data_IF_609527832444
#
_entry.id   IF_609527832444
#
_cell.length_a   1.000
_cell.length_b   1.000
_cell.length_c   1.000
_cell.angle_alpha   90.00
_cell.angle_beta   90.00
_cell.angle_gamma   90.00
#
_symmetry.space_group_name_H-M   'P 1'
#
loop_
_entity.id
_entity.type
_entity.pdbx_description
1 polymer ?
#
# COMPACT_ATOMS: atom_id res chain seq x y z
N UNK A 1 -21.31 17.98 -20.85
CA UNK A 1 -21.48 16.70 -20.98
C UNK A 1 -20.00 16.25 -19.61
N UNK A 2 -18.67 16.09 -19.98
CA UNK A 2 -17.56 15.65 -19.33
C UNK A 2 -18.02 16.37 -17.91
N UNK A 3 -17.82 17.11 -17.63
CA UNK A 3 -18.11 17.37 -15.81
C UNK A 3 -19.30 17.06 -15.20
N UNK A 4 -20.04 16.37 -15.63
CA UNK A 4 -21.54 15.28 -15.01
C UNK A 4 -21.20 13.70 -15.22
N UNK A 5 -20.14 13.62 -15.85
CA UNK A 5 -19.31 12.20 -16.20
C UNK A 5 -18.57 12.01 -14.91
N UNK A 6 -17.37 13.34 -14.91
CA UNK A 6 -16.19 13.40 -13.40
C UNK A 6 -17.43 13.42 -11.94
N UNK A 7 -18.25 13.70 -11.95
CA UNK A 7 -18.97 13.77 -10.62
C UNK A 7 -19.48 12.60 -10.27
N UNK A 8 -20.12 11.83 -11.87
CA UNK A 8 -20.12 10.41 -11.23
C UNK A 8 -19.36 9.58 -10.95
N UNK A 9 -18.09 9.55 -11.82
CA UNK A 9 -17.04 8.67 -11.59
C UNK A 9 -16.48 8.80 -9.67
N UNK A 10 -16.24 10.54 -9.10
CA UNK A 10 -16.03 10.34 -8.29
C UNK A 10 -16.98 9.91 -6.87
N UNK A 11 -17.96 9.73 -7.12
CA UNK A 11 -19.33 9.07 -6.31
C UNK A 11 -18.95 7.74 -6.24
N UNK A 12 -18.81 6.88 -7.18
CA UNK A 12 -18.17 4.96 -7.05
C UNK A 12 -17.04 5.11 -6.73
N UNK A 13 -16.03 6.00 -7.65
CA UNK A 13 -14.61 6.00 -6.92
C UNK A 13 -14.32 6.15 -4.69
N UNK A 14 -15.30 7.28 -4.51
CA UNK A 14 -15.13 7.68 -3.39
C UNK A 14 -15.22 6.64 -2.04
N UNK A 15 -16.11 5.51 -2.06
CA UNK A 15 -16.58 4.64 -1.15
C UNK A 15 -15.11 3.61 -0.96
N UNK A 16 -14.55 3.26 -2.61
CA UNK A 16 -13.20 2.14 -2.55
C UNK A 16 -12.38 3.09 -2.08
N UNK A 17 -12.20 4.39 -2.29
CA UNK A 17 -11.12 4.81 -2.03
C UNK A 17 -10.68 5.46 -0.51
N UNK A 18 -11.81 5.18 -0.05
CA UNK A 18 -12.32 5.82 1.26
C UNK A 18 -12.32 3.93 1.92
N UNK A 19 -12.41 2.76 1.87
CA UNK A 19 -12.38 2.01 2.37
C UNK A 19 -10.72 1.99 2.27
N UNK A 20 -10.11 2.30 1.21
CA UNK A 20 -8.89 1.90 1.20
C UNK A 20 -7.72 2.20 1.90
N UNK A 21 -8.08 3.60 2.53
CA UNK A 21 -7.59 4.42 3.55
C UNK A 21 -7.82 3.87 4.69
N UNK A 22 -9.20 3.58 4.97
CA UNK A 22 -9.30 2.76 6.48
C UNK A 22 -8.26 1.56 6.50
N UNK A 23 -7.56 0.78 5.43
CA UNK A 23 -6.84 -0.90 5.69
C UNK A 23 -5.69 -0.06 5.45
N UNK A 24 -4.99 1.03 4.95
CA UNK A 24 -3.47 1.74 5.24
C UNK A 24 -3.26 1.78 3.98
N UNK A 25 -3.99 1.51 2.81
CA UNK A 25 -3.69 1.87 1.25
C UNK A 25 -3.61 2.74 0.95
N UNK A 26 -2.47 3.64 1.18
CA UNK A 26 -2.23 5.02 0.38
C UNK A 26 -2.58 4.90 -1.03
N UNK A 27 -2.25 6.33 -1.18
CA UNK A 27 -2.60 6.42 -3.08
C UNK A 27 -1.46 6.14 -3.54
N UNK A 28 -0.02 6.00 -3.31
CA UNK A 28 0.69 5.26 -4.01
C UNK A 28 1.09 4.03 -4.15
N UNK A 29 0.55 2.89 -3.44
CA UNK A 29 0.13 1.62 -3.45
C UNK A 29 -1.39 1.34 -4.73
N UNK A 30 -2.50 2.48 -4.18
CA UNK A 30 -3.90 2.49 -4.93
C UNK A 30 -2.59 2.67 -6.07
N UNK A 31 -2.08 3.78 -6.75
CA UNK A 31 -2.16 4.18 -8.15
C UNK A 31 -0.91 3.06 -8.69
N UNK A 32 -0.15 2.35 -8.47
CA UNK A 32 0.27 1.23 -8.79
C UNK A 32 -0.35 -0.14 -9.39
N UNK A 33 -1.37 -0.15 -8.04
CA UNK A 33 -2.26 -1.47 -8.33
C UNK A 33 -3.38 -1.07 -9.44
N UNK A 34 -4.04 0.20 -9.16
CA UNK A 34 -4.86 0.81 -10.21
C UNK A 34 -4.27 0.64 -11.94
N UNK A 35 -2.86 1.55 -12.25
CA UNK A 35 -1.98 1.41 -12.91
C UNK A 35 -2.35 -0.04 -13.98
N UNK A 36 -1.60 -1.15 -13.19
CA UNK A 36 -1.90 -2.63 -13.59
C UNK A 36 -3.14 -2.85 -14.20
N UNK A 37 -4.11 -3.06 -13.19
CA UNK A 37 -5.32 -3.00 -13.93
C UNK A 37 -5.88 -2.33 -15.15
N UNK A 38 -5.82 -0.82 -15.00
CA UNK A 38 -6.06 -0.02 -16.19
C UNK A 38 -5.51 -0.83 -17.57
N UNK A 39 -3.82 -0.96 -17.72
CA UNK A 39 -3.55 -1.99 -18.73
C UNK A 39 -3.57 -3.19 -19.24
N UNK A 40 -4.04 -3.94 -17.96
CA UNK A 40 -4.59 -5.18 -18.49
C UNK A 40 -5.60 -4.93 -19.15
N UNK A 41 -6.61 -4.33 -18.19
CA UNK A 41 -8.10 -3.87 -19.13
C UNK A 41 -8.17 -3.39 -20.59
N UNK A 42 -7.17 -2.38 -20.45
CA UNK A 42 -6.71 -1.65 -21.90
C UNK A 42 -6.38 -2.63 -22.96
N UNK A 43 -5.33 -3.61 -22.71
CA UNK A 43 -4.85 -4.65 -23.35
C UNK A 43 -6.08 -5.88 -24.35
N UNK A 44 -6.63 -6.25 -23.15
CA UNK A 44 -7.88 -7.12 -23.52
C UNK A 44 -8.94 -6.48 -24.61
N UNK A 45 -9.33 -5.00 -24.03
CA UNK A 45 -10.37 -4.71 -25.09
C UNK A 45 -9.79 -4.02 -25.92
N UNK A 46 -8.79 -3.66 -25.82
CA UNK A 46 -8.24 -2.81 -27.42
C UNK A 46 -7.75 -3.47 -28.41
N UNK A 47 -7.50 -4.80 -28.08
CA UNK A 47 -6.90 -5.81 -29.09
C UNK A 47 -7.54 -6.22 -30.08
N UNK A 48 -6.79 -6.90 -30.91
CA UNK A 48 -7.97 -7.42 -32.35
C UNK A 48 -7.55 -8.62 -32.84
N UNK A 49 -8.59 -9.65 -33.34
CA UNK A 49 -8.04 -10.38 -33.52
C UNK A 49 -7.41 -12.14 -33.03
N UNK A 50 -8.10 -11.58 -31.69
CA UNK A 50 -7.76 -12.37 -30.23
C UNK A 50 -6.02 -11.98 -30.10
N UNK A 51 -5.55 -10.88 -30.28
CA UNK A 51 -4.05 -10.73 -29.76
C UNK A 51 -4.78 -9.22 -29.26
N UNK A 52 -3.54 -9.36 -27.69
CA UNK A 52 -3.89 -7.85 -27.11
C UNK A 52 -3.24 -6.91 -28.34
N UNK A 53 -3.34 -5.81 -27.68
CA UNK A 53 -3.22 -4.55 -27.61
C UNK A 53 -1.49 -4.40 -27.51
N UNK A 54 -1.08 -3.62 -28.56
CA UNK A 54 0.37 -3.24 -28.25
C UNK A 54 0.48 -1.89 -27.68
N UNK A 55 1.77 -1.73 -26.90
CA UNK A 55 2.23 -0.69 -26.35
C UNK A 55 1.51 0.52 -26.55
N UNK A 56 1.30 1.10 -27.73
CA UNK A 56 0.99 2.02 -27.90
C UNK A 56 -0.44 2.76 -28.39
N UNK A 57 -1.22 1.44 -28.46
CA UNK A 57 -2.46 1.62 -28.52
C UNK A 57 -3.10 1.67 -27.26
N UNK A 58 -2.36 0.95 -26.19
CA UNK A 58 -2.71 0.62 -24.25
C UNK A 58 -2.48 2.04 -24.34
N UNK A 59 -0.97 2.89 -24.37
CA UNK A 59 -0.83 3.94 -24.03
C UNK A 59 -1.99 5.47 -24.46
N UNK A 60 -2.08 5.27 -25.60
CA UNK A 60 -3.39 6.63 -26.08
C UNK A 60 -4.50 6.11 -25.16
N UNK A 61 -4.91 4.64 -25.03
CA UNK A 61 -6.25 4.67 -24.39
C UNK A 61 -6.38 4.93 -22.89
N UNK A 62 -5.31 5.01 -22.10
CA UNK A 62 -5.28 4.83 -20.96
C UNK A 62 -4.13 6.20 -20.51
N UNK A 63 -3.31 7.33 -21.21
CA UNK A 63 -2.73 7.87 -20.86
C UNK A 63 -1.39 7.62 -20.19
N UNK A 64 -1.18 6.34 -19.90
CA UNK A 64 -0.04 5.84 -19.30
C UNK A 64 0.91 5.90 -20.46
N UNK A 65 2.37 6.32 -20.11
CA UNK A 65 3.59 5.89 -21.18
C UNK A 65 3.69 4.98 -21.65
N UNK A 66 4.10 4.84 -22.81
CA UNK A 66 4.88 3.47 -23.56
C UNK A 66 5.70 3.19 -22.86
N UNK A 67 6.65 3.49 -22.17
CA UNK A 67 7.93 2.97 -21.50
C UNK A 67 7.35 1.97 -20.62
N UNK A 68 6.34 3.28 -19.64
CA UNK A 68 5.77 2.67 -18.52
C UNK A 68 4.29 1.21 -18.31
N UNK A 69 3.73 1.51 -19.55
CA UNK A 69 2.84 0.26 -20.42
C UNK A 69 3.75 -1.13 -20.33
N UNK A 70 4.73 -0.77 -21.23
CA UNK A 70 6.51 -1.60 -21.48
C UNK A 70 6.39 -2.36 -20.14
N UNK A 71 6.70 -2.08 -19.50
CA UNK A 71 7.45 -2.25 -17.77
C UNK A 71 6.49 -3.22 -17.50
N UNK A 72 5.25 -2.39 -17.11
CA UNK A 72 3.70 -3.14 -16.35
C UNK A 72 3.28 -4.59 -17.09
N UNK A 73 3.59 -4.44 -18.31
CA UNK A 73 3.31 -6.08 -19.10
C UNK A 73 4.26 -6.47 -19.52
N UNK A 74 5.17 -6.72 -19.26
CA UNK A 74 6.46 -7.20 -18.35
C UNK A 74 6.46 -8.04 -17.07
N UNK A 75 6.23 -7.48 -16.07
CA UNK A 75 5.79 -7.92 -14.95
C UNK A 75 4.73 -8.73 -15.39
N UNK A 76 3.50 -8.28 -15.45
CA UNK A 76 2.59 -9.17 -15.66
C UNK A 76 2.47 -10.40 -16.03
N UNK A 77 3.74 -10.57 -17.63
CA UNK A 77 3.88 -12.00 -17.97
C UNK A 77 4.93 -12.93 -17.30
N UNK A 78 5.85 -11.93 -16.01
CA UNK A 78 6.31 -12.96 -15.45
C UNK A 78 5.75 -13.46 -14.18
N UNK A 79 4.63 -13.22 -14.63
CA UNK A 79 3.27 -13.69 -12.65
C UNK A 79 3.98 -13.18 -11.91
N UNK A 80 4.98 -12.06 -11.57
CA UNK A 80 5.38 -11.34 -10.61
C UNK A 80 4.45 -10.56 -10.04
N UNK A 81 4.03 -10.68 -9.02
CA UNK A 81 2.96 -10.03 -8.35
C UNK A 81 3.04 -8.67 -8.08
N UNK A 82 2.87 -7.80 -8.56
CA UNK A 82 3.49 -6.30 -7.96
C UNK A 82 3.28 -6.12 -6.55
N UNK A 83 2.27 -7.03 -5.63
CA UNK A 83 2.26 -6.93 -4.29
C UNK A 83 3.84 -6.81 -3.59
N UNK A 84 5.01 -7.58 -4.26
CA UNK A 84 6.51 -7.43 -3.29
C UNK A 84 6.97 -6.23 -3.65
N UNK A 85 6.17 -5.15 -4.91
CA UNK A 85 6.82 -3.53 -5.08
C UNK A 85 5.98 -2.59 -4.70
N UNK A 86 4.70 -3.16 -4.05
CA UNK A 86 4.00 -1.65 -3.51
C UNK A 86 4.16 -2.09 -1.46
N UNK A 87 5.46 -2.28 -1.47
CA UNK A 87 5.90 -1.66 -0.47
C UNK A 87 5.27 -0.36 0.33
N UNK A 88 4.84 -0.54 1.12
CA UNK A 88 4.15 0.71 2.14
C UNK A 88 4.76 1.45 2.49
N UNK A 89 5.23 2.88 2.21
CA UNK A 89 6.15 3.16 3.48
C UNK A 89 6.44 2.78 4.99
N UNK A 90 4.78 2.86 5.52
CA UNK A 90 5.32 1.82 6.57
C UNK A 90 5.87 0.73 6.97
N UNK A 91 5.24 -0.48 6.16
CA UNK A 91 5.93 -1.80 5.93
C UNK A 91 7.22 -1.50 6.28
N UNK A 92 8.21 -0.55 5.23
CA UNK A 92 9.65 -0.66 5.92
C UNK A 92 9.90 -0.10 6.90
N UNK A 93 9.38 0.68 8.18
CA UNK A 93 9.04 0.80 8.89
C UNK A 93 9.14 -0.51 10.07
N UNK A 94 8.36 -1.20 9.62
CA UNK A 94 8.08 -2.67 10.47
C UNK A 94 8.77 -3.49 9.97
N UNK A 95 9.39 -3.18 8.46
CA UNK A 95 10.33 -4.37 8.47
C UNK A 95 11.92 -4.36 9.25
N UNK A 96 12.09 -2.64 9.07
CA UNK A 96 13.14 -2.69 9.80
C UNK A 96 12.99 -2.74 11.20
N UNK A 97 11.73 -2.61 11.93
CA UNK A 97 12.12 -2.68 13.73
C UNK A 97 12.14 -4.60 13.83
N UNK A 98 11.34 -5.17 12.69
CA UNK A 98 11.54 -6.81 12.71
C UNK A 98 13.13 -7.32 12.43
N UNK A 99 13.97 -6.99 11.16
CA UNK A 99 15.15 -7.42 10.90
C UNK A 99 16.09 -6.70 11.10
N UNK A 100 16.54 -5.44 11.94
CA UNK A 100 17.77 -4.12 12.27
C UNK A 100 18.01 -5.28 13.93
N UNK A 101 18.88 -5.86 14.19
CA UNK A 101 19.38 -6.05 15.12
C UNK A 101 19.52 -5.20 16.30
N UNK A 102 19.64 -3.66 15.58
CA UNK A 102 19.71 -2.41 16.89
C UNK A 102 18.37 -2.39 17.30
N UNK A 103 17.69 -2.89 16.84
CA UNK A 103 16.10 -2.75 17.69
C UNK A 103 15.26 -3.92 17.90
N UNK A 104 16.44 -4.77 18.28
CA UNK A 104 16.18 -6.35 18.90
C UNK A 104 16.20 -6.09 20.33
N UNK A 105 15.47 -7.13 21.32
CA UNK A 105 15.66 -7.34 22.65
C UNK A 105 16.77 -8.05 22.89
N UNK A 106 17.44 -8.89 23.85
CA UNK A 106 17.64 -10.02 23.93
C UNK A 106 17.83 -11.72 23.82
N UNK A 107 16.15 -11.60 23.19
CA UNK A 107 15.56 -12.98 22.26
C UNK A 107 15.86 -12.70 21.07
N UNK A 108 16.42 -11.40 20.31
CA UNK A 108 16.07 -11.30 19.00
C UNK A 108 14.81 -10.90 18.52
N UNK A 109 14.02 -10.40 19.39
CA UNK A 109 12.43 -9.94 19.18
C UNK A 109 12.77 -8.17 18.85
N UNK A 110 11.40 -8.29 18.03
CA UNK A 110 11.08 -6.15 18.50
C UNK A 110 11.47 -5.93 19.58
N UNK A 111 12.19 -5.21 19.90
CA UNK A 111 12.21 -4.41 21.23
C UNK A 111 11.30 -3.60 21.72
N UNK A 112 10.94 -3.06 23.03
CA UNK A 112 10.24 -2.16 22.90
C UNK A 112 10.78 -0.55 22.89
N UNK A 113 10.38 0.48 22.19
CA UNK A 113 11.19 1.58 22.08
C UNK A 113 10.82 2.78 22.60
N UNK A 114 11.07 3.33 23.54
CA UNK A 114 10.95 4.81 23.32
C UNK A 114 11.04 5.85 22.45
N UNK A 115 9.62 6.76 22.57
CA UNK A 115 9.63 7.74 21.27
C UNK A 115 10.60 8.26 20.99
N UNK A 116 11.35 9.07 21.75
CA UNK A 116 13.11 9.25 21.52
C UNK A 116 14.16 9.56 22.05
N UNK A 117 14.14 8.64 23.37
CA UNK A 117 14.94 8.07 24.44
C UNK A 117 15.95 6.80 24.28
N UNK A 118 17.25 6.87 24.16
CA UNK A 118 17.79 5.94 24.30
C UNK A 118 18.64 5.96 23.04
N UNK A 119 19.29 4.87 23.15
CA UNK A 119 20.37 4.44 21.31
C UNK A 119 19.16 3.89 20.18
N UNK A 120 18.13 3.06 20.67
CA UNK A 120 17.25 2.00 20.06
C UNK A 120 15.80 2.99 20.04
N UNK A 121 15.07 4.35 19.62
CA UNK A 121 14.40 4.89 19.80
C UNK A 121 13.29 5.00 18.57
N UNK A 122 12.04 4.90 18.67
CA UNK A 122 10.86 5.22 17.74
C UNK A 122 11.46 6.13 16.76
N UNK A 123 11.68 7.07 16.73
CA UNK A 123 12.62 8.66 15.90
C UNK A 123 13.53 7.84 15.20
N UNK A 124 14.35 6.99 15.78
CA UNK A 124 15.71 6.47 15.36
C UNK A 124 15.02 5.32 13.79
N UNK A 125 14.42 4.57 14.54
CA UNK A 125 13.85 3.79 13.49
C UNK A 125 12.85 4.34 12.41
N UNK A 126 12.49 5.41 12.60
CA UNK A 126 11.67 6.32 11.27
C UNK A 126 12.84 6.89 10.59
N UNK A 127 13.52 7.48 11.28
CA UNK A 127 15.00 8.23 10.64
C UNK A 127 15.71 7.06 9.60
N UNK A 128 15.57 5.96 10.11
CA UNK A 128 16.37 4.81 9.24
C UNK A 128 15.88 4.26 8.35
N UNK A 129 14.44 4.07 8.77
CA UNK A 129 13.75 3.90 7.43
C UNK A 129 13.22 4.89 5.99
N UNK A 130 13.79 5.93 5.96
CA UNK A 130 13.90 7.06 5.62
C UNK A 130 12.71 7.28 4.44
N UNK A 131 11.54 7.53 5.34
CA UNK A 131 10.41 7.62 4.61
C UNK A 131 10.41 9.07 4.71
N UNK A 132 9.61 10.23 4.11
CA UNK A 132 9.45 11.30 4.26
C UNK A 132 8.15 11.93 4.80
N UNK A 133 7.95 11.59 6.16
CA UNK A 133 6.87 11.71 7.46
C UNK A 133 7.41 11.78 8.37
N UNK A 134 7.23 12.77 9.70
CA UNK A 134 7.78 12.93 10.83
C UNK A 134 7.21 11.35 11.69
N UNK A 135 8.47 11.39 12.38
CA UNK A 135 7.67 9.93 13.57
C UNK A 135 6.66 9.99 14.20
N UNK A 136 5.95 11.29 14.58
CA UNK A 136 4.80 11.01 15.52
C UNK A 136 3.37 11.23 14.13
N UNK A 137 3.54 10.94 12.85
CA UNK A 137 2.78 10.99 12.28
C UNK A 137 2.61 9.46 11.69
N UNK A 138 3.60 8.93 11.80
CA UNK A 138 3.81 7.27 11.76
C UNK A 138 3.58 6.45 12.75
N UNK A 139 3.66 7.09 13.71
CA UNK A 139 3.22 6.48 15.20
C UNK A 139 2.03 6.56 15.38
N UNK A 140 1.26 7.78 15.02
CA UNK A 140 -0.05 7.95 14.89
C UNK A 140 -1.02 6.87 14.23
N UNK A 141 -0.06 6.75 12.79
CA UNK A 141 -0.64 6.05 11.85
C UNK A 141 -0.46 4.25 11.33
N UNK A 142 0.65 4.04 12.47
CA UNK A 142 0.64 2.91 12.95
C UNK A 142 -0.55 2.40 14.13
N UNK A 143 -0.66 3.13 14.89
CA UNK A 143 -1.66 3.04 16.30
C UNK A 143 -3.07 2.91 15.64
N UNK A 144 -3.28 4.02 14.63
CA UNK A 144 -4.49 3.83 13.91
C UNK A 144 -5.14 2.32 13.35
N UNK A 145 -4.09 1.80 12.66
CA UNK A 145 -3.93 0.93 11.84
C UNK A 145 -3.74 -0.38 12.93
N UNK A 146 -3.81 -0.73 14.37
CA UNK A 146 -3.66 -1.31 15.18
C UNK A 146 -2.25 -2.12 15.31
N UNK A 147 -1.11 -1.34 14.55
CA UNK A 147 0.31 -2.21 14.56
C UNK A 147 0.85 -1.92 15.82
N UNK A 148 0.63 -0.83 16.39
CA UNK A 148 2.08 -0.96 17.57
C UNK A 148 0.64 -0.04 18.60
N UNK A 149 1.16 -0.75 20.17
CA UNK A 149 0.40 0.00 20.96
C UNK A 149 1.16 0.73 21.83
N UNK A 150 0.76 1.84 22.35
CA UNK A 150 1.74 2.36 23.22
C UNK A 150 1.48 2.28 25.08
N UNK A 151 2.60 1.48 25.47
CA UNK A 151 2.00 0.81 26.68
C UNK A 151 1.91 2.01 28.04
N UNK A 152 1.23 1.88 29.44
CA UNK A 152 1.57 2.42 30.75
C UNK A 152 2.82 3.62 30.68
N UNK A 153 4.16 2.93 30.23
CA UNK A 153 5.04 3.62 30.57
C UNK A 153 5.71 4.45 29.28
N UNK A 154 4.44 4.83 28.31
CA UNK A 154 4.64 5.32 27.10
C UNK A 154 5.98 5.02 26.22
N UNK A 155 6.35 3.12 26.06
CA UNK A 155 6.87 2.41 25.60
C UNK A 155 6.28 2.56 24.22
N UNK A 156 6.46 1.76 23.12
CA UNK A 156 6.00 1.63 22.01
C UNK A 156 6.14 -0.09 21.78
N UNK A 157 5.32 -0.39 21.76
CA UNK A 157 5.30 -1.96 21.11
C UNK A 157 4.67 -2.35 19.96
N UNK A 158 5.37 -3.03 19.26
CA UNK A 158 4.87 -3.35 18.04
C UNK A 158 4.36 -4.99 17.77
N UNK A 159 2.89 -4.06 17.57
CA UNK A 159 2.01 -6.03 17.77
C UNK A 159 1.65 -6.24 16.37
N UNK A 160 1.72 -6.40 15.57
CA UNK A 160 2.01 -7.04 14.16
C UNK A 160 3.03 -6.29 12.85
N UNK A 161 3.36 -7.30 12.69
CA UNK A 161 3.76 -7.63 11.15
C UNK A 161 3.49 -7.07 9.89
N UNK A 162 2.34 -7.02 9.43
CA UNK A 162 1.76 -6.43 8.35
C UNK A 162 0.64 -5.82 8.60
N UNK A 163 0.69 -4.81 7.87
CA UNK A 163 -0.23 -3.32 7.33
C UNK A 163 -1.90 -4.38 6.77
N UNK A 164 -2.08 -5.27 6.45
CA UNK A 164 -2.98 -5.98 5.94
C UNK A 164 -2.99 -7.26 6.46
N UNK A 165 -3.45 -8.13 7.80
CA UNK A 165 -3.56 -9.13 8.19
C UNK A 165 -4.45 -10.10 7.71
N UNK A 166 -4.64 -10.94 7.97
CA UNK A 166 -5.71 -12.32 7.84
C UNK A 166 -6.94 -11.38 8.30
N UNK A 167 -7.04 -11.46 9.75
CA UNK A 167 -8.15 -10.70 10.14
C UNK A 167 -9.11 -9.50 9.58
N UNK A 168 -8.30 -8.50 9.23
CA UNK A 168 -8.23 -7.08 8.22
C UNK A 168 -8.25 -7.69 6.81
N UNK A 169 -8.09 -8.35 6.69
CA UNK A 169 -8.70 -9.00 5.12
C UNK A 169 -10.12 -9.53 4.43
N UNK A 170 -10.27 -9.94 5.51
CA UNK A 170 -11.46 -10.88 5.64
C UNK A 170 -12.42 -9.53 6.03
N UNK A 171 -12.42 -8.59 7.15
CA UNK A 171 -13.23 -7.70 7.15
C UNK A 171 -13.21 -6.75 5.80
N UNK A 172 -12.16 -6.44 5.36
CA UNK A 172 -11.61 -5.78 4.37
C UNK A 172 -12.96 -6.71 2.63
N UNK A 173 -12.81 -7.63 2.58
CA UNK A 173 -13.53 -8.72 1.64
C UNK A 173 -14.96 -8.24 1.94
N UNK A 174 -15.32 -8.70 3.37
CA UNK A 174 -16.61 -8.05 3.74
C UNK A 174 -17.19 -7.22 2.99
N UNK A 175 -16.45 -6.17 3.67
CA UNK A 175 -17.11 -4.44 3.23
C UNK A 175 -17.44 -4.37 1.64
N UNK A 176 -15.85 -4.70 1.36
CA UNK A 176 -15.81 -4.36 -0.25
C UNK A 176 -16.70 -5.61 -1.28
N UNK A 177 -17.38 -6.59 -0.64
CA UNK A 177 -18.80 -6.75 -1.18
C UNK A 177 -19.70 -5.96 -1.23
N UNK A 178 -19.91 -5.47 0.20
CA UNK A 178 -20.92 -4.66 0.41
C UNK A 178 -20.93 -3.44 -0.76
N UNK A 179 -19.93 -2.88 -1.39
CA UNK A 179 -20.08 -1.97 -2.38
C UNK A 179 -20.30 -2.35 -3.93
N UNK A 180 -19.47 -4.06 -4.02
CA UNK A 180 -20.06 -4.44 -5.33
C UNK A 180 -21.24 -5.42 -5.64
N UNK A 181 -22.28 -4.75 -6.20
CA UNK A 181 -23.33 -5.96 -6.43
C UNK A 181 -23.05 -6.84 -7.05
N UNK A 182 -22.92 -8.50 -6.67
CA UNK A 182 -22.73 -9.28 -7.58
C UNK A 182 -23.34 -9.71 -8.44
#
# INVERSE_FOLDING_TARGET
MQKRSAKLIKQVIKPIIDLLLIFGVNYKAFSVISKEVYISIAAKRFGKRKRLANNSRISIATGVSRREVSRIKKLLLEEKSMEEKVVLPLQRVIDLWIFNENFHDHDSLPKLLSYDDGNASFCKLVGQSRINVTPKSVMHELERLGLIEINKEGKIRLLQNKIINDSNEDIFHARLNSFIPN
#
